data_IF_845701031270
#
_entry.id   IF_845701031270
#
_cell.length_a   1.000
_cell.length_b   1.000
_cell.length_c   1.000
_cell.angle_alpha   90.00
_cell.angle_beta   90.00
_cell.angle_gamma   90.00
#
_symmetry.space_group_name_H-M   'P 1'
#
loop_
_entity.id
_entity.type
_entity.pdbx_description
1 polymer ?
#
# COMPACT_ATOMS: atom_id res chain seq x y z
N UNK A 1 23.19 33.64 32.16
CA UNK A 1 24.22 33.88 33.00
C UNK A 1 24.24 33.15 34.46
N UNK A 2 23.39 31.92 34.24
CA UNK A 2 23.74 31.13 35.26
C UNK A 2 24.43 29.52 35.31
N UNK A 3 24.64 29.68 34.31
CA UNK A 3 25.23 28.13 33.86
C UNK A 3 27.01 28.51 33.79
N UNK A 4 27.85 29.80 33.54
CA UNK A 4 28.91 30.06 33.52
C UNK A 4 29.59 29.81 35.27
N UNK A 5 28.46 30.37 36.20
CA UNK A 5 28.96 30.79 37.84
C UNK A 5 28.90 29.44 38.21
N UNK A 6 28.51 28.36 37.55
CA UNK A 6 28.43 26.98 38.11
C UNK A 6 29.93 26.28 37.96
N UNK A 7 30.26 26.58 36.51
CA UNK A 7 31.23 25.62 36.11
C UNK A 7 32.82 26.21 36.81
N UNK A 8 32.38 27.92 37.39
CA UNK A 8 33.92 28.40 38.00
C UNK A 8 34.11 27.95 39.35
N UNK A 9 33.04 27.68 39.52
CA UNK A 9 32.90 26.90 41.20
C UNK A 9 33.42 25.44 41.38
N UNK A 10 33.39 25.03 40.07
CA UNK A 10 34.03 23.36 40.13
C UNK A 10 32.94 23.02 40.00
N UNK A 11 31.87 22.79 40.26
CA UNK A 11 29.84 21.86 40.08
C UNK A 11 29.64 21.29 38.73
N UNK A 12 30.80 21.87 37.57
CA UNK A 12 30.44 21.28 36.01
C UNK A 12 31.56 20.23 36.27
N UNK A 13 30.94 18.65 36.00
CA UNK A 13 31.91 17.55 35.71
C UNK A 13 33.16 17.76 35.12
N UNK A 14 34.43 17.21 35.39
CA UNK A 14 35.48 17.47 34.84
C UNK A 14 35.18 16.53 33.02
N UNK A 15 34.76 15.72 33.13
CA UNK A 15 34.10 14.96 32.32
C UNK A 15 33.10 15.21 31.28
N UNK A 16 33.02 15.39 30.19
CA UNK A 16 31.95 15.32 29.34
C UNK A 16 31.29 13.88 29.20
N UNK A 17 30.40 13.17 29.68
CA UNK A 17 29.56 11.96 29.26
C UNK A 17 28.94 11.71 27.89
N UNK A 18 29.86 11.68 27.09
CA UNK A 18 29.46 11.65 26.19
C UNK A 18 28.80 9.87 26.01
N UNK A 19 27.51 9.80 26.47
CA UNK A 19 26.84 8.94 26.42
C UNK A 19 25.60 9.05 25.32
N UNK A 20 25.12 7.99 24.58
CA UNK A 20 24.15 7.94 24.26
C UNK A 20 22.71 8.29 24.79
N UNK A 21 21.74 8.56 24.83
CA UNK A 21 20.32 8.79 25.23
C UNK A 21 19.74 7.22 25.68
N UNK A 22 19.21 6.83 26.66
CA UNK A 22 18.49 5.77 26.65
C UNK A 22 18.02 5.76 25.87
N UNK A 23 17.68 4.25 25.56
CA UNK A 23 16.69 3.48 24.51
C UNK A 23 15.37 3.71 24.91
N UNK A 24 14.58 4.58 23.69
CA UNK A 24 13.58 5.89 24.24
C UNK A 24 12.00 4.70 24.50
N UNK A 25 12.24 3.16 23.78
CA UNK A 25 11.32 1.95 24.03
C UNK A 25 11.09 1.31 25.37
N UNK A 26 12.02 1.29 25.90
CA UNK A 26 12.57 0.28 27.11
C UNK A 26 11.71 -0.03 28.00
N UNK A 27 10.58 0.48 27.77
CA UNK A 27 9.13 0.03 28.74
C UNK A 27 8.15 0.77 28.07
N UNK A 28 7.97 0.54 26.50
CA UNK A 28 6.39 0.69 25.49
C UNK A 28 5.75 -0.26 25.82
N UNK A 29 4.61 -0.51 26.05
CA UNK A 29 3.59 -1.80 25.19
C UNK A 29 3.92 -1.36 23.55
N UNK A 30 4.52 -2.95 23.22
CA UNK A 30 4.50 -3.01 21.89
C UNK A 30 3.19 -3.77 21.36
N UNK A 31 2.79 -2.89 20.15
CA UNK A 31 1.51 -3.90 19.38
C UNK A 31 2.25 -3.86 17.82
N UNK A 32 1.37 -5.51 17.59
CA UNK A 32 1.94 -5.74 16.06
C UNK A 32 0.82 -5.21 14.90
N UNK A 33 0.77 -4.59 14.05
CA UNK A 33 -0.35 -4.27 13.15
C UNK A 33 0.68 -3.86 11.53
N UNK A 34 -0.09 -3.82 10.48
CA UNK A 34 0.08 -3.62 9.47
C UNK A 34 -0.12 -2.39 8.55
N UNK A 35 1.04 -1.73 7.45
CA UNK A 35 0.65 -0.31 6.90
C UNK A 35 -0.71 -0.35 6.30
N UNK A 36 -0.91 0.49 6.48
CA UNK A 36 -2.70 1.48 5.94
C UNK A 36 -2.64 1.68 4.52
N UNK A 37 -1.60 1.95 4.09
CA UNK A 37 -1.33 2.76 2.43
C UNK A 37 -1.65 1.96 1.74
N UNK A 38 -0.40 0.79 1.01
CA UNK A 38 -0.50 0.71 0.13
C UNK A 38 -0.57 -1.59 0.16
N UNK A 39 -1.37 -2.20 -1.40
CA UNK A 39 -1.15 -3.54 -0.92
C UNK A 39 0.07 -4.45 -0.74
N UNK A 40 0.61 -3.90 -0.07
CA UNK A 40 2.13 -4.49 -0.05
C UNK A 40 2.11 -5.57 1.43
N UNK A 41 1.20 -4.55 1.96
CA UNK A 41 1.27 -5.02 3.78
C UNK A 41 2.11 -5.27 4.39
N UNK A 42 2.71 -4.14 4.53
CA UNK A 42 4.46 -4.42 5.41
C UNK A 42 3.62 -4.69 7.14
N UNK A 43 4.39 -5.64 7.51
CA UNK A 43 4.35 -5.46 8.86
C UNK A 43 4.70 -4.48 9.72
N UNK A 44 4.12 -3.76 10.84
CA UNK A 44 4.40 -3.02 11.98
C UNK A 44 4.82 -3.23 13.35
N UNK A 45 5.67 -2.85 14.06
CA UNK A 45 5.98 -2.73 15.39
C UNK A 45 5.56 -1.47 15.73
N UNK A 46 4.44 -0.74 16.78
CA UNK A 46 4.09 0.31 17.58
C UNK A 46 4.37 0.15 18.76
N UNK A 47 4.62 1.37 19.28
CA UNK A 47 4.87 1.89 20.56
C UNK A 47 4.14 2.37 21.30
N UNK A 48 3.01 2.44 21.99
CA UNK A 48 2.71 3.25 22.87
C UNK A 48 3.02 3.70 24.43
N UNK A 49 2.82 4.92 24.62
CA UNK A 49 3.15 5.48 26.18
C UNK A 49 1.66 4.49 27.06
N UNK A 50 2.53 4.15 28.42
CA UNK A 50 1.21 2.97 29.06
C UNK A 50 1.72 1.82 28.80
N UNK A 51 1.42 0.90 29.61
CA UNK A 51 2.00 -0.44 30.00
C UNK A 51 0.58 -1.11 29.67
N UNK A 52 -0.94 -0.68 29.19
CA UNK A 52 -2.44 -1.28 29.25
C UNK A 52 -2.83 -1.40 30.81
N UNK A 53 -2.19 -0.80 31.59
CA UNK A 53 -2.80 -0.34 33.16
C UNK A 53 -4.49 0.25 32.39
N UNK A 54 -5.17 0.10 33.14
CA UNK A 54 -6.68 0.43 32.54
C UNK A 54 -7.12 2.49 33.21
N UNK A 55 -5.64 2.97 34.21
CA UNK A 55 -5.36 4.45 34.31
C UNK A 55 -4.73 4.80 33.72
N UNK A 56 -3.30 3.95 32.35
CA UNK A 56 -3.15 5.11 31.57
C UNK A 56 -3.43 4.60 29.72
N UNK A 57 -4.31 6.09 29.35
CA UNK A 57 -4.88 5.81 28.23
C UNK A 57 -3.44 5.85 27.03
N UNK A 58 -3.91 4.54 26.29
CA UNK A 58 -2.31 4.47 25.41
C UNK A 58 -2.10 5.44 24.39
N UNK A 59 -1.13 6.26 24.06
CA UNK A 59 -0.50 7.27 22.74
C UNK A 59 0.39 6.21 22.25
N UNK A 60 0.03 6.45 21.46
CA UNK A 60 1.11 6.15 19.95
C UNK A 60 2.44 7.01 19.67
N UNK A 61 3.54 6.89 19.96
CA UNK A 61 4.80 7.76 20.28
C UNK A 61 5.86 7.62 18.98
N UNK A 62 6.11 6.04 19.07
CA UNK A 62 6.82 5.40 17.40
C UNK A 62 6.10 4.15 16.84
N UNK A 63 6.55 4.03 15.52
CA UNK A 63 6.00 3.14 14.90
C UNK A 63 7.72 2.55 13.76
N UNK A 64 8.01 1.30 14.02
CA UNK A 64 8.67 1.04 12.94
C UNK A 64 8.32 -0.35 12.12
N UNK A 65 9.47 -1.16 10.93
CA UNK A 65 8.91 -2.41 10.54
C UNK A 65 8.50 -3.47 11.23
N UNK A 66 8.16 -4.77 11.48
CA UNK A 66 8.36 -6.13 12.14
C UNK A 66 9.53 -6.79 11.25
N UNK A 67 10.61 -6.77 11.78
CA UNK A 67 11.51 -7.52 11.05
C UNK A 67 11.12 -9.10 10.85
N UNK A 68 10.61 -9.67 11.31
CA UNK A 68 9.86 -10.77 11.26
C UNK A 68 9.09 -11.17 9.89
N UNK A 69 8.53 -10.35 9.43
CA UNK A 69 7.19 -9.78 8.46
C UNK A 69 7.70 -10.19 7.38
N UNK A 70 7.25 -11.78 6.62
CA UNK A 70 8.03 -12.30 5.07
C UNK A 70 7.94 -11.67 4.44
N UNK A 71 7.11 -10.48 3.91
CA UNK A 71 7.30 -9.72 2.82
C UNK A 71 8.30 -8.41 3.42
N UNK A 72 8.13 -7.85 4.24
CA UNK A 72 8.46 -6.61 4.92
C UNK A 72 9.88 -6.52 5.18
N UNK A 73 10.51 -7.43 5.60
CA UNK A 73 11.65 -8.07 7.17
C UNK A 73 12.23 -6.70 7.32
N UNK A 74 11.03 -6.05 8.05
CA UNK A 74 11.43 -4.69 8.45
C UNK A 74 11.53 -3.63 7.96
N UNK A 75 11.43 -3.70 6.46
CA UNK A 75 11.23 -2.56 5.94
C UNK A 75 10.18 -1.54 5.79
N UNK A 76 10.34 -0.36 5.90
CA UNK A 76 9.04 0.71 5.38
C UNK A 76 9.32 1.72 4.53
N UNK A 77 8.66 1.97 3.87
CA UNK A 77 8.79 3.06 2.74
C UNK A 77 8.31 4.10 3.73
N UNK A 78 9.48 5.74 3.25
CA UNK A 78 8.59 6.77 3.12
C UNK A 78 6.73 6.95 3.79
N UNK A 79 6.09 6.92 3.21
CA UNK A 79 4.70 6.80 3.98
C UNK A 79 4.07 5.85 5.01
N UNK A 80 4.96 4.49 5.18
CA UNK A 80 5.11 3.67 6.38
C UNK A 80 5.63 3.85 7.70
N UNK A 81 6.71 4.36 7.18
CA UNK A 81 7.96 4.99 8.33
C UNK A 81 7.87 6.46 8.83
N UNK A 82 6.37 7.28 8.05
CA UNK A 82 5.41 8.37 8.75
C UNK A 82 4.85 8.18 8.94
N UNK A 83 3.96 7.03 9.52
CA UNK A 83 2.89 6.63 10.00
C UNK A 83 2.42 7.45 11.22
N UNK A 84 3.26 7.73 12.13
CA UNK A 84 3.23 8.25 13.23
C UNK A 84 2.23 9.79 13.16
N UNK A 85 3.02 10.36 12.10
CA UNK A 85 2.62 11.85 11.81
C UNK A 85 1.09 11.61 11.15
N UNK A 86 0.55 10.70 10.25
CA UNK A 86 -0.86 10.42 10.23
C UNK A 86 -1.81 9.80 11.28
N UNK A 87 -1.46 9.19 12.21
CA UNK A 87 -1.88 8.97 13.22
C UNK A 87 -2.05 10.30 14.31
N UNK A 88 -0.81 10.80 14.84
CA UNK A 88 -0.98 12.10 15.51
C UNK A 88 -0.65 13.21 14.88
N UNK A 89 -1.52 13.27 13.49
CA UNK A 89 -2.20 14.58 12.32
C UNK A 89 -3.31 15.27 13.30
N UNK A 90 -2.50 16.64 13.51
CA UNK A 90 -3.09 17.74 13.92
C UNK A 90 -4.68 17.94 12.77
N UNK A 91 -4.78 17.48 11.60
CA UNK A 91 -6.03 17.54 10.90
C UNK A 91 -6.78 16.12 11.20
N UNK A 92 -6.89 15.55 12.25
CA UNK A 92 -7.41 14.03 13.04
C UNK A 92 -8.56 14.40 13.37
N UNK A 93 -10.19 14.38 12.68
CA UNK A 93 -11.18 14.61 12.96
C UNK A 93 -11.46 13.92 14.16
N UNK A 94 -12.12 14.97 15.25
CA UNK A 94 -12.27 14.90 16.92
C UNK A 94 -13.86 14.55 16.79
N UNK A 95 -15.06 15.14 16.14
CA UNK A 95 -15.81 14.86 16.43
C UNK A 95 -17.02 14.80 15.08
N UNK A 96 -18.52 14.37 15.24
CA UNK A 96 -19.13 14.40 14.02
C UNK A 96 -19.33 15.84 13.77
N UNK A 97 -19.05 16.30 12.19
CA UNK A 97 -19.51 17.36 11.70
C UNK A 97 -20.50 17.21 10.88
N UNK A 98 -21.49 18.15 10.50
CA UNK A 98 -22.38 18.63 10.03
C UNK A 98 -22.39 20.22 9.23
N UNK A 99 -22.58 19.80 7.87
CA UNK A 99 -22.77 21.55 6.90
C UNK A 99 -24.42 21.15 6.30
N UNK A 100 -24.86 21.92 6.84
CA UNK A 100 -26.37 22.83 6.40
C UNK A 100 -26.70 22.88 4.68
N UNK A 101 -27.41 22.63 3.65
CA UNK A 101 -27.59 23.45 2.37
C UNK A 101 -27.47 24.46 2.60
N UNK A 102 -26.93 25.39 2.05
CA UNK A 102 -26.20 26.55 1.95
C UNK A 102 -25.28 27.38 3.02
N UNK A 103 -24.81 26.43 3.95
CA UNK A 103 -23.65 26.50 4.99
C UNK A 103 -22.78 27.01 3.71
N UNK A 104 -21.58 27.46 4.56
CA UNK A 104 -20.10 27.49 4.00
C UNK A 104 -19.38 27.21 5.03
N UNK A 105 -19.69 26.38 6.71
CA UNK A 105 -19.50 26.37 7.44
C UNK A 105 -19.43 24.86 8.25
N UNK A 106 -18.34 24.20 9.14
CA UNK A 106 -19.00 23.05 9.39
C UNK A 106 -19.74 23.49 10.87
N UNK A 107 -20.59 22.43 11.59
CA UNK A 107 -20.93 22.35 12.89
C UNK A 107 -20.41 21.15 13.66
N UNK A 108 -20.18 21.10 15.12
CA UNK A 108 -20.26 20.17 15.03
C UNK A 108 -21.68 19.46 15.81
N UNK A 109 -21.59 17.93 15.71
CA UNK A 109 -23.04 17.47 16.34
C UNK A 109 -22.41 16.10 17.17
N UNK A 110 -24.08 16.03 17.89
CA UNK A 110 -23.70 14.64 18.47
C UNK A 110 -23.36 13.19 17.71
N UNK A 111 -23.08 12.16 18.04
CA UNK A 111 -22.89 11.12 17.43
C UNK A 111 -24.56 10.53 17.24
N UNK A 112 -25.48 10.59 17.94
CA UNK A 112 -26.76 9.59 18.01
C UNK A 112 -27.41 10.68 17.05
N UNK A 113 -27.46 12.16 16.63
CA UNK A 113 -27.69 13.06 15.91
C UNK A 113 -27.25 12.95 14.76
N UNK A 114 -25.54 12.00 14.41
CA UNK A 114 -25.24 11.98 13.03
C UNK A 114 -25.77 10.92 12.44
N UNK A 115 -26.21 9.67 13.39
CA UNK A 115 -26.86 8.35 13.03
C UNK A 115 -28.36 8.50 12.74
N UNK A 116 -29.01 8.99 13.65
CA UNK A 116 -30.37 9.28 12.94
C UNK A 116 -30.72 10.30 11.83
N UNK A 117 -29.63 11.30 11.41
CA UNK A 117 -30.01 11.80 9.85
C UNK A 117 -29.87 10.82 9.17
N UNK A 118 -28.63 10.44 8.68
CA UNK A 118 -28.28 9.72 7.63
C UNK A 118 -28.94 8.77 7.61
N UNK A 119 -29.56 7.79 8.61
CA UNK A 119 -30.76 6.42 8.65
C UNK A 119 -31.72 7.10 8.13
N UNK A 120 -31.93 8.55 8.45
CA UNK A 120 -33.79 8.85 7.94
C UNK A 120 -33.27 8.78 6.05
N UNK A 121 -32.65 9.66 6.01
CA UNK A 121 -32.25 9.81 4.67
C UNK A 121 -32.01 8.85 3.63
N UNK A 122 -31.13 7.93 4.11
CA UNK A 122 -30.99 6.79 3.50
C UNK A 122 -32.11 6.37 3.02
N UNK A 123 -32.92 5.66 4.19
CA UNK A 123 -34.18 5.37 4.10
C UNK A 123 -35.30 6.07 3.17
N UNK A 124 -35.49 7.30 3.50
CA UNK A 124 -36.44 8.17 2.70
C UNK A 124 -35.52 7.77 0.98
N UNK A 125 -34.36 8.11 0.59
CA UNK A 125 -34.04 7.92 -0.49
C UNK A 125 -34.16 6.17 -1.24
N UNK A 126 -33.77 5.39 0.07
CA UNK A 126 -33.78 3.95 -0.61
C UNK A 126 -35.52 3.91 -1.10
N UNK A 127 -36.53 3.70 0.02
CA UNK A 127 -38.11 3.49 -0.28
C UNK A 127 -38.54 4.72 -1.46
N UNK A 128 -37.90 5.75 -2.01
CA UNK A 128 -38.37 6.32 -2.94
C UNK A 128 -37.97 5.34 -4.57
N UNK A 129 -37.04 4.94 -4.28
CA UNK A 129 -35.96 4.83 -5.76
C UNK A 129 -35.63 3.36 -5.86
N UNK A 130 -35.87 2.46 -4.79
CA UNK A 130 -35.88 1.00 -4.85
C UNK A 130 -36.10 0.73 -5.80
N UNK A 131 -35.29 -0.52 -6.69
CA UNK A 131 -35.63 -1.07 -7.86
C UNK A 131 -35.20 -2.25 -7.37
N UNK A 132 -36.16 -3.31 -7.06
CA UNK A 132 -35.75 -4.60 -6.48
C UNK A 132 -35.26 -5.78 -7.66
N UNK A 133 -35.98 -5.22 -9.00
CA UNK A 133 -35.87 -6.21 -10.21
C UNK A 133 -34.93 -5.57 -11.38
N UNK A 134 -34.34 -5.96 -11.87
CA UNK A 134 -34.17 -5.03 -13.03
C UNK A 134 -35.20 -4.83 -14.44
N UNK A 135 -35.09 -5.00 -15.55
CA UNK A 135 -36.40 -4.56 -16.47
C UNK A 135 -36.32 -6.14 -17.42
N UNK A 136 -35.31 -7.10 -16.76
CA UNK A 136 -35.37 -8.36 -17.39
C UNK A 136 -35.81 -9.32 -16.14
N UNK A 137 -36.34 -8.45 -14.60
CA UNK A 137 -37.05 -9.53 -13.93
C UNK A 137 -35.45 -9.95 -12.79
N UNK A 138 -34.49 -9.89 -13.03
CA UNK A 138 -33.35 -9.85 -12.16
C UNK A 138 -33.22 -9.30 -11.04
N UNK A 139 -32.60 -9.67 -9.73
CA UNK A 139 -32.34 -9.30 -8.33
C UNK A 139 -31.24 -8.65 -8.75
N UNK A 140 -30.11 -7.68 -8.97
CA UNK A 140 -28.66 -7.10 -9.27
C UNK A 140 -28.10 -7.00 -8.14
N UNK A 141 -26.55 -7.20 -7.80
CA UNK A 141 -25.85 -6.73 -7.24
C UNK A 141 -24.57 -7.13 -7.51
N UNK A 142 -24.05 -6.20 -8.46
CA UNK A 142 -23.10 -6.16 -9.05
C UNK A 142 -22.18 -5.13 -9.66
N UNK A 143 -20.77 -5.51 -9.86
CA UNK A 143 -19.63 -3.95 -9.64
C UNK A 143 -19.34 -4.69 -11.64
N UNK A 144 -18.90 -3.99 -12.12
CA UNK A 144 -18.43 -4.36 -13.62
C UNK A 144 -17.28 -4.18 -13.79
N UNK A 145 -16.25 -3.47 -12.93
CA UNK A 145 -15.05 -2.94 -13.40
C UNK A 145 -14.06 -3.86 -13.70
N UNK A 146 -14.00 -5.17 -13.50
CA UNK A 146 -12.53 -5.78 -12.99
C UNK A 146 -13.32 -7.08 -14.06
N UNK A 147 -12.52 -7.01 -15.60
CA UNK A 147 -13.37 -7.76 -16.11
C UNK A 147 -11.76 -7.85 -17.18
N UNK A 148 -10.66 -8.64 -17.21
CA UNK A 148 -9.96 -9.56 -17.89
C UNK A 148 -10.00 -11.11 -17.64
N UNK A 149 -8.92 -10.84 -16.40
CA UNK A 149 -8.10 -11.81 -15.35
C UNK A 149 -9.15 -13.16 -14.94
N UNK A 150 -10.73 -12.73 -14.60
CA UNK A 150 -11.67 -13.34 -14.80
C UNK A 150 -12.43 -14.08 -15.91
N UNK A 151 -12.71 -13.76 -16.57
CA UNK A 151 -12.76 -14.14 -18.18
C UNK A 151 -11.27 -15.36 -18.73
N UNK A 152 -10.21 -14.70 -18.57
CA UNK A 152 -8.72 -15.44 -18.68
C UNK A 152 -8.58 -16.72 -17.84
N UNK A 153 -8.76 -16.61 -16.67
CA UNK A 153 -7.83 -17.98 -15.48
C UNK A 153 -9.44 -18.32 -14.52
N UNK A 154 -10.23 -17.68 -14.44
CA UNK A 154 -11.38 -17.64 -13.54
C UNK A 154 -11.53 -16.83 -12.56
N UNK A 155 -10.37 -16.08 -12.01
CA UNK A 155 -10.15 -15.16 -10.61
C UNK A 155 -9.88 -13.91 -11.33
N UNK A 156 -10.10 -12.99 -10.54
CA UNK A 156 -9.76 -11.53 -10.87
C UNK A 156 -8.62 -10.69 -9.69
N UNK A 157 -8.08 -11.65 -9.00
CA UNK A 157 -7.09 -11.51 -8.21
C UNK A 157 -5.48 -11.86 -8.79
N UNK A 158 -4.65 -10.90 -8.09
CA UNK A 158 -2.80 -11.43 -7.97
C UNK A 158 -2.90 -12.84 -8.08
N UNK A 159 -2.39 -13.64 -9.35
CA UNK A 159 -2.23 -15.00 -9.39
C UNK A 159 -1.35 -15.28 -8.67
N UNK A 160 0.21 -14.96 -8.19
CA UNK A 160 0.93 -15.26 -7.53
C UNK A 160 1.36 -13.94 -6.22
N UNK A 161 2.49 -14.09 -5.56
CA UNK A 161 2.31 -13.53 -4.25
C UNK A 161 3.61 -12.17 -4.38
N UNK A 162 3.65 -11.39 -3.14
CA UNK A 162 4.76 -10.93 -3.18
C UNK A 162 6.27 -11.29 -3.49
N UNK A 163 6.65 -12.14 -2.57
CA UNK A 163 7.85 -12.68 -2.04
C UNK A 163 8.21 -13.78 -3.32
N UNK A 164 7.51 -14.13 -4.11
CA UNK A 164 7.25 -15.03 -5.52
C UNK A 164 8.18 -14.51 -6.05
N UNK A 165 8.52 -13.40 -6.58
CA UNK A 165 8.54 -12.59 -7.70
C UNK A 165 10.20 -12.95 -8.07
N UNK A 166 10.87 -12.96 -6.88
CA UNK A 166 12.26 -13.57 -6.61
C UNK A 166 12.52 -14.76 -7.35
N UNK A 167 11.86 -15.02 -7.59
CA UNK A 167 12.11 -16.61 -8.35
C UNK A 167 11.88 -16.40 -9.93
N UNK A 168 11.63 -15.58 -10.20
CA UNK A 168 11.39 -14.80 -11.40
C UNK A 168 13.39 -14.82 -12.31
N UNK A 169 12.91 -15.03 -13.93
CA UNK A 169 13.91 -15.16 -14.70
C UNK A 169 14.04 -13.01 -15.37
N UNK A 170 12.90 -13.27 -15.56
CA UNK A 170 12.45 -11.79 -16.35
C UNK A 170 11.18 -10.92 -15.31
N UNK A 171 11.47 -9.97 -14.81
CA UNK A 171 10.98 -9.17 -14.30
C UNK A 171 10.47 -7.82 -15.42
N UNK A 172 8.59 -7.77 -16.16
CA UNK A 172 8.43 -6.93 -16.66
C UNK A 172 7.50 -5.70 -15.56
N UNK A 173 8.04 -4.65 -15.72
CA UNK A 173 7.21 -3.38 -15.56
C UNK A 173 6.57 -2.26 -16.41
N UNK A 174 5.19 -2.69 -16.54
CA UNK A 174 4.70 -2.38 -17.61
C UNK A 174 3.35 -2.01 -17.49
N UNK A 175 2.70 -0.21 -17.77
CA UNK A 175 1.50 -0.44 -17.04
C UNK A 175 1.49 0.14 -15.30
N UNK A 176 2.66 -0.17 -14.97
CA UNK A 176 2.90 0.00 -13.56
C UNK A 176 4.03 0.91 -13.44
N UNK A 177 4.44 1.31 -11.80
CA UNK A 177 5.77 1.77 -11.48
C UNK A 177 6.15 1.55 -9.62
N UNK A 178 6.31 0.18 -9.80
CA UNK A 178 6.53 -0.52 -8.31
C UNK A 178 7.54 -0.35 -8.05
N UNK A 179 8.40 0.59 -7.96
CA UNK A 179 9.55 1.35 -7.16
C UNK A 179 9.00 2.59 -6.64
N UNK A 180 7.89 2.98 -7.23
CA UNK A 180 7.36 4.58 -6.17
C UNK A 180 5.63 3.64 -5.49
N UNK A 181 5.10 3.02 -6.15
CA UNK A 181 4.08 2.58 -5.94
C UNK A 181 3.98 1.22 -4.43
N UNK A 182 4.96 0.26 -4.89
CA UNK A 182 4.79 -0.85 -4.33
C UNK A 182 6.42 -1.28 -4.02
N UNK A 183 6.89 0.05 -3.39
CA UNK A 183 8.75 0.12 -2.66
C UNK A 183 9.18 -0.96 -2.36
N UNK A 184 8.32 -1.53 -1.25
CA UNK A 184 9.04 -2.59 -0.01
C UNK A 184 8.54 -3.94 -1.03
N UNK A 185 7.41 -4.12 -1.78
CA UNK A 185 7.15 -5.68 -2.35
C UNK A 185 7.82 -5.15 -3.52
N UNK A 186 9.16 -4.10 -4.08
CA UNK A 186 9.23 -3.95 -5.13
C UNK A 186 11.13 -4.73 -4.72
N UNK A 187 11.28 -4.97 -3.60
CA UNK A 187 12.38 -5.60 -2.84
C UNK A 187 12.78 -6.87 -3.69
N UNK A 188 11.52 -7.73 -3.84
CA UNK A 188 11.93 -8.99 -4.60
C UNK A 188 11.62 -8.64 -5.67
N UNK A 189 11.44 -7.91 -6.69
CA UNK A 189 11.97 -7.76 -8.28
C UNK A 189 13.64 -7.69 -8.12
N UNK A 190 14.36 -6.71 -7.54
CA UNK A 190 15.27 -6.50 -7.33
C UNK A 190 16.38 -7.85 -7.07
N UNK A 191 15.38 -8.39 -6.09
CA UNK A 191 16.20 -9.67 -5.59
C UNK A 191 16.70 -10.80 -6.62
N UNK A 192 14.94 -10.80 -7.31
CA UNK A 192 15.44 -11.57 -8.62
C UNK A 192 16.56 -10.88 -9.89
N UNK A 193 16.57 -9.81 -9.61
CA UNK A 193 17.74 -9.01 -10.30
C UNK A 193 18.99 -9.20 -10.29
N UNK A 194 19.42 -9.15 -8.79
CA UNK A 194 20.35 -8.90 -7.78
C UNK A 194 20.89 -10.07 -7.61
N UNK A 195 20.66 -10.85 -7.43
CA UNK A 195 20.69 -12.90 -6.84
C UNK A 195 19.97 -13.47 -7.49
N UNK A 196 19.31 -13.23 -8.67
CA UNK A 196 18.98 -14.54 -9.55
C UNK A 196 19.15 -14.41 -10.93
N UNK A 197 19.66 -13.58 -11.27
CA UNK A 197 20.10 -12.99 -12.39
C UNK A 197 19.41 -12.37 -13.52
N UNK A 198 17.79 -11.83 -12.87
CA UNK A 198 16.99 -11.74 -13.62
C UNK A 198 16.88 -10.22 -14.36
N UNK A 199 16.25 -10.14 -15.61
CA UNK A 199 16.71 -9.11 -16.70
C UNK A 199 15.69 -8.24 -16.21
N UNK A 200 15.32 -6.81 -15.47
CA UNK A 200 14.41 -5.80 -15.03
C UNK A 200 14.19 -5.09 -16.55
N UNK A 201 12.53 -5.03 -17.01
CA UNK A 201 12.66 -4.28 -18.25
C UNK A 201 11.67 -3.55 -17.52
N UNK A 202 11.16 -2.30 -17.93
CA UNK A 202 10.41 -1.33 -18.07
C UNK A 202 10.12 -0.81 -19.28
N UNK A 203 8.62 -0.30 -19.44
CA UNK A 203 8.15 -0.14 -19.97
C UNK A 203 6.81 1.05 -20.07
N UNK A 204 7.01 2.40 -19.87
CA UNK A 204 6.71 3.10 -19.45
C UNK A 204 6.76 5.16 -20.67
N UNK A 205 5.85 5.20 -20.29
CA UNK A 205 5.90 6.91 -21.26
C UNK A 205 7.49 7.95 -20.75
N UNK A 206 7.42 7.28 -19.66
CA UNK A 206 8.61 8.17 -18.56
C UNK A 206 9.66 7.30 -17.98
N UNK A 207 10.61 7.98 -17.88
CA UNK A 207 11.68 7.28 -17.02
C UNK A 207 11.77 7.57 -15.40
N UNK A 208 10.78 7.18 -14.64
CA UNK A 208 10.71 6.41 -13.63
C UNK A 208 11.46 6.21 -12.54
N UNK A 209 11.54 6.36 -11.26
CA UNK A 209 12.47 6.01 -10.35
C UNK A 209 12.61 4.04 -10.41
N UNK A 210 11.42 3.69 -10.99
CA UNK A 210 11.52 1.94 -11.59
C UNK A 210 12.48 1.49 -12.32
N UNK A 211 12.26 2.34 -13.83
CA UNK A 211 13.51 2.81 -15.03
C UNK A 211 14.75 2.93 -14.45
N UNK A 212 15.83 3.90 -13.50
CA UNK A 212 16.07 4.15 -12.95
C UNK A 212 17.51 2.81 -12.43
N UNK A 213 16.77 1.84 -12.01
CA UNK A 213 16.82 0.52 -11.55
C UNK A 213 17.11 -1.03 -12.72
N UNK A 214 16.39 -0.51 -13.83
CA UNK A 214 16.16 -1.54 -14.93
C UNK A 214 17.29 -1.51 -15.62
N UNK A 215 17.18 -2.93 -16.14
CA UNK A 215 18.32 -3.15 -17.11
C UNK A 215 17.89 -2.60 -18.85
N UNK A 216 16.66 -2.86 -18.94
CA UNK A 216 15.93 -2.56 -20.27
C UNK A 216 15.14 -0.99 -19.94
N UNK A 217 14.80 -0.28 -20.37
CA UNK A 217 13.93 1.01 -20.66
C UNK A 217 13.55 1.19 -21.96
N UNK A 218 11.94 0.72 -22.08
CA UNK A 218 11.69 1.19 -23.52
C UNK A 218 10.38 2.59 -23.07
N UNK A 219 10.42 3.59 -23.92
CA UNK A 219 9.19 4.12 -23.79
C UNK A 219 8.06 3.83 -25.06
N UNK A 220 7.14 4.04 -24.28
CA UNK A 220 6.30 4.33 -24.96
C UNK A 220 4.75 5.24 -24.90
N UNK A 221 3.98 5.71 -25.79
CA UNK A 221 2.99 6.46 -25.58
C UNK A 221 1.85 5.85 -24.59
N UNK A 222 1.15 6.61 -23.99
CA UNK A 222 0.20 6.40 -23.34
C UNK A 222 -1.21 6.04 -24.04
N UNK A 223 -1.46 5.13 -23.78
CA UNK A 223 -2.95 3.82 -24.37
C UNK A 223 -2.58 3.36 -26.02
N UNK A 224 -1.03 3.19 -26.10
CA UNK A 224 -1.00 2.40 -27.07
C UNK A 224 -0.09 1.02 -26.63
N UNK A 225 -0.09 0.58 -25.17
CA UNK A 225 -0.43 -0.71 -24.95
C UNK A 225 -0.92 -1.95 -25.25
N UNK A 226 -2.02 -1.99 -25.67
CA UNK A 226 -2.34 -2.77 -27.08
C UNK A 226 -1.35 -3.18 -28.05
N UNK A 227 -1.19 -2.29 -28.58
CA UNK A 227 -0.08 -2.46 -30.06
C UNK A 227 1.03 -3.57 -29.71
N UNK A 228 1.66 -2.90 -28.43
CA UNK A 228 2.76 -3.20 -27.85
C UNK A 228 3.00 -4.65 -27.75
N UNK A 229 2.04 -5.37 -27.14
CA UNK A 229 1.73 -6.17 -26.61
C UNK A 229 1.30 -7.21 -27.53
N UNK A 230 0.37 -6.77 -28.82
CA UNK A 230 0.07 -7.68 -29.80
C UNK A 230 1.10 -7.64 -30.57
N UNK A 231 1.94 -6.81 -30.63
CA UNK A 231 3.22 -7.11 -31.27
C UNK A 231 3.85 -7.99 -30.67
N UNK A 232 3.99 -8.12 -29.33
CA UNK A 232 4.56 -9.15 -28.64
C UNK A 232 4.15 -10.82 -28.74
N UNK A 233 2.92 -10.98 -28.88
CA UNK A 233 2.50 -11.95 -29.00
C UNK A 233 2.65 -12.12 -30.82
N UNK A 234 2.41 -11.59 -31.63
CA UNK A 234 2.79 -11.77 -33.12
C UNK A 234 4.24 -12.18 -33.42
N UNK A 235 5.09 -11.88 -32.64
CA UNK A 235 6.42 -12.37 -32.39
C UNK A 235 6.68 -13.71 -32.23
N UNK A 236 6.15 -13.98 -31.11
CA UNK A 236 5.96 -15.21 -30.39
C UNK A 236 5.42 -16.66 -31.00
N UNK A 237 4.44 -16.21 -31.46
CA UNK A 237 3.68 -17.10 -33.10
C UNK A 237 4.54 -17.41 -33.83
N UNK A 238 4.81 -16.05 -34.66
CA UNK A 238 6.01 -16.31 -35.60
C UNK A 238 7.64 -16.71 -35.62
N UNK A 239 8.05 -17.03 -34.46
CA UNK A 239 8.86 -17.26 -33.81
C UNK A 239 9.21 -18.96 -32.86
N UNK A 240 8.37 -19.21 -32.95
CA UNK A 240 8.06 -20.69 -32.35
C UNK A 240 8.75 -20.43 -31.01
N UNK A 241 8.53 -19.23 -30.18
CA UNK A 241 9.26 -18.92 -28.72
C UNK A 241 7.93 -19.13 -28.03
N UNK A 242 6.97 -20.06 -27.56
CA UNK A 242 6.22 -20.77 -26.92
C UNK A 242 7.03 -22.10 -25.98
N UNK A 243 5.92 -22.47 -25.15
CA UNK A 243 5.87 -23.72 -24.24
C UNK A 243 4.62 -24.37 -25.32
N UNK A 244 4.85 -24.92 -26.00
CA UNK A 244 3.68 -25.49 -26.94
C UNK A 244 2.76 -26.41 -26.14
N UNK A 245 3.56 -27.69 -25.28
CA UNK A 245 2.29 -28.33 -24.79
C UNK A 245 1.91 -27.75 -23.64
N UNK A 246 2.34 -27.03 -22.87
CA UNK A 246 1.28 -25.91 -22.31
C UNK A 246 0.34 -25.46 -22.80
N UNK A 247 0.57 -24.56 -23.83
CA UNK A 247 -0.01 -24.01 -24.97
C UNK A 247 -1.61 -25.14 -25.52
N UNK A 248 -1.11 -26.31 -25.77
CA UNK A 248 -2.13 -27.37 -26.15
C UNK A 248 -2.98 -27.70 -24.80
N UNK A 249 -2.49 -28.30 -23.88
CA UNK A 249 -3.16 -28.68 -22.78
C UNK A 249 -3.54 -27.65 -21.88
N UNK A 250 -3.11 -26.51 -21.60
CA UNK A 250 -4.01 -25.91 -20.40
C UNK A 250 -4.56 -24.43 -21.11
N UNK A 251 -4.64 -24.22 -22.62
CA UNK A 251 -5.11 -23.06 -23.06
C UNK A 251 -6.33 -23.98 -23.95
N UNK A 252 -7.44 -22.80 -24.45
CA UNK A 252 -8.06 -22.71 -24.98
C UNK A 252 -8.13 -23.35 -26.77
N UNK A 253 -7.00 -23.13 -26.89
CA UNK A 253 -6.44 -22.85 -28.27
C UNK A 253 -6.72 -24.13 -29.46
N UNK A 254 -7.05 -25.03 -28.84
CA UNK A 254 -7.44 -26.41 -29.65
C UNK A 254 -8.99 -26.87 -29.63
N UNK A 255 -9.88 -25.67 -28.99
CA UNK A 255 -11.24 -25.55 -29.60
C UNK A 255 -11.69 -25.06 -30.58
N UNK A 256 -12.77 -25.65 -31.09
CA UNK A 256 -13.49 -25.33 -32.12
C UNK A 256 -14.29 -24.72 -32.34
#
# INVERSE_FOLDING_TARGET
>A
MAGTTVAALGFAPKQALAQARNYKLLRAKEIRNTCTYCSVGCGLLMYSLGDGAKNAREAIYHIEGDPDHPVSRGALCPKGAGLLDYVNSENRLRYPEYRAPGSDKWQRISWEEAFSRIAKLMKADRDANFIEKNEQGVTVNRWLSTASLAPTFGRGAMTNHWVDIKNANVVMVMGGNAAEAHPVGFRWAMEAKNNNDATLIVVDPRFTRTASVADIYAPIRSGTDITFLSGVLRYLIENNKINAEYVKHYTNASLL
#
